data_IF_038116939696
#
_entry.id   IF_038116939696
#
_cell.length_a   1.000
_cell.length_b   1.000
_cell.length_c   1.000
_cell.angle_alpha   90.00
_cell.angle_beta   90.00
_cell.angle_gamma   90.00
#
_symmetry.space_group_name_H-M   'P 1'
#
loop_
_entity.id
_entity.type
_entity.pdbx_description
1 polymer ?
#
# COMPACT_ATOMS: atom_id res chain seq x y z
N UNK A 1 -2.62 45.62 11.34
CA UNK A 1 -1.52 44.99 10.55
C UNK A 1 -0.18 45.47 10.19
N UNK A 2 0.84 45.16 10.95
CA UNK A 2 2.42 45.84 10.98
C UNK A 2 2.44 45.44 9.34
N UNK A 3 2.85 46.85 8.83
CA UNK A 3 3.40 46.42 7.23
C UNK A 3 4.75 46.05 7.00
N UNK A 4 4.52 44.74 6.50
CA UNK A 4 5.75 44.13 6.21
C UNK A 4 6.92 45.32 5.37
N UNK A 5 8.50 45.74 5.92
CA UNK A 5 8.93 47.25 5.78
C UNK A 5 10.22 46.86 6.52
N UNK A 6 11.37 47.54 6.21
CA UNK A 6 12.66 47.59 6.75
C UNK A 6 12.61 48.34 8.01
N UNK A 7 11.37 48.60 8.53
CA UNK A 7 10.75 49.38 9.64
C UNK A 7 10.70 48.22 10.83
N UNK A 8 10.28 47.02 9.95
CA UNK A 8 9.83 46.21 11.30
C UNK A 8 10.68 44.80 11.45
N UNK A 9 11.59 45.42 10.56
CA UNK A 9 12.78 44.07 9.81
C UNK A 9 13.87 44.00 11.04
N UNK A 10 14.00 42.69 11.33
CA UNK A 10 14.99 41.93 12.33
C UNK A 10 16.26 42.38 12.14
N UNK A 11 16.39 41.65 10.35
CA UNK A 11 17.69 42.32 9.40
C UNK A 11 17.90 43.97 9.74
N UNK A 12 17.30 45.01 10.10
CA UNK A 12 17.82 46.04 10.10
C UNK A 12 18.21 46.32 11.13
N UNK A 13 19.16 47.71 11.11
CA UNK A 13 20.64 47.56 12.53
C UNK A 13 19.98 49.20 12.39
N UNK A 14 18.99 49.80 13.16
CA UNK A 14 18.47 51.23 13.21
C UNK A 14 19.88 52.15 13.89
N UNK A 15 20.65 51.61 14.43
CA UNK A 15 21.87 52.15 15.25
C UNK A 15 22.30 52.61 14.50
N UNK A 16 22.61 51.63 13.63
CA UNK A 16 23.81 51.37 12.04
C UNK A 16 23.04 53.23 10.92
N UNK A 17 23.46 54.24 11.53
CA UNK A 17 23.04 55.13 10.33
C UNK A 17 23.83 55.94 9.79
N UNK A 18 23.71 55.96 8.34
CA UNK A 18 24.79 56.64 6.70
C UNK A 18 24.02 57.73 6.48
N UNK A 19 24.51 58.57 6.78
CA UNK A 19 24.46 60.07 5.95
C UNK A 19 24.52 60.27 4.82
N UNK A 20 24.06 60.66 3.97
CA UNK A 20 24.81 60.43 2.49
C UNK A 20 25.32 61.88 1.44
N UNK A 21 26.01 61.69 0.62
CA UNK A 21 26.58 62.75 0.21
C UNK A 21 26.20 63.18 -1.14
N UNK A 22 26.27 64.21 -1.95
CA UNK A 22 26.61 64.77 -2.92
C UNK A 22 24.89 64.61 -3.60
N UNK A 23 24.63 64.41 -4.49
CA UNK A 23 23.58 64.28 -5.00
C UNK A 23 22.38 63.40 -4.21
N UNK A 24 22.92 62.67 -3.30
CA UNK A 24 21.56 62.15 -2.26
C UNK A 24 22.08 62.70 -0.81
N UNK A 25 22.43 64.21 -1.05
CA UNK A 25 22.43 65.14 0.56
C UNK A 25 20.92 65.30 1.07
N UNK A 26 20.94 64.96 2.31
CA UNK A 26 19.97 65.13 3.04
C UNK A 26 18.93 63.79 2.85
N UNK A 27 19.30 62.83 2.91
CA UNK A 27 18.96 61.31 3.19
C UNK A 27 20.19 60.66 3.83
N UNK A 28 19.50 59.56 4.36
CA UNK A 28 20.40 58.66 4.82
C UNK A 28 19.58 57.36 4.55
N UNK A 29 20.68 56.18 5.50
CA UNK A 29 19.80 54.51 5.38
C UNK A 29 20.44 54.35 6.84
N UNK A 30 19.85 53.08 6.75
CA UNK A 30 20.03 52.43 8.05
C UNK A 30 21.07 51.15 7.60
N UNK A 31 21.32 50.18 8.86
CA UNK A 31 22.54 49.06 8.38
C UNK A 31 21.73 47.78 8.04
N UNK A 32 22.24 46.54 7.00
CA UNK A 32 21.46 45.54 7.19
C UNK A 32 22.22 44.33 7.41
N UNK A 33 22.06 43.53 8.03
CA UNK A 33 22.74 42.38 8.06
C UNK A 33 22.41 41.24 6.94
N UNK A 34 21.28 41.64 6.32
CA UNK A 34 20.87 40.47 5.13
C UNK A 34 21.72 41.35 3.61
N UNK A 35 21.71 42.34 3.09
CA UNK A 35 22.08 42.81 2.26
C UNK A 35 23.63 42.96 2.43
N UNK A 36 24.37 42.49 1.03
CA UNK A 36 25.76 42.67 1.17
C UNK A 36 26.41 44.16 1.56
N UNK A 37 26.10 44.91 0.56
CA UNK A 37 26.18 46.37 1.03
C UNK A 37 26.02 46.39 2.68
N UNK A 38 26.11 45.85 3.34
CA UNK A 38 25.72 46.63 4.77
C UNK A 38 24.24 47.70 4.80
N UNK A 39 23.58 47.89 4.48
CA UNK A 39 22.49 48.62 4.15
C UNK A 39 21.20 47.96 3.80
N UNK A 40 19.77 49.07 4.08
CA UNK A 40 18.90 48.82 3.87
C UNK A 40 18.35 49.10 2.38
N UNK A 41 17.31 48.47 1.73
CA UNK A 41 17.15 48.89 -0.03
C UNK A 41 16.84 50.32 -0.40
N UNK A 42 16.91 50.85 0.25
CA UNK A 42 16.80 52.05 0.11
C UNK A 42 17.37 53.33 1.15
N UNK A 43 17.23 54.90 0.45
CA UNK A 43 17.82 56.23 1.50
C UNK A 43 16.24 57.07 1.69
N UNK A 44 16.55 57.54 2.82
CA UNK A 44 14.92 58.00 3.68
C UNK A 44 15.65 59.26 4.02
N UNK A 45 13.91 60.28 3.69
CA UNK A 45 14.42 61.58 4.18
C UNK A 45 13.43 61.38 5.96
N UNK A 46 12.85 60.67 6.03
CA UNK A 46 12.61 60.55 7.55
C UNK A 46 12.91 58.76 8.01
N UNK A 47 12.52 58.63 9.69
CA UNK A 47 12.18 57.41 9.69
C UNK A 47 10.73 56.70 9.30
N UNK A 48 9.68 57.52 9.53
CA UNK A 48 8.17 57.19 8.25
C UNK A 48 8.15 56.38 7.38
N UNK A 49 9.27 56.98 6.07
CA UNK A 49 9.35 56.24 5.14
C UNK A 49 9.76 54.70 4.81
N UNK A 50 10.61 54.40 6.45
CA UNK A 50 11.07 53.01 5.71
C UNK A 50 9.89 52.05 6.28
N UNK A 51 8.74 52.64 6.29
CA UNK A 51 7.41 51.69 6.09
C UNK A 51 6.86 50.86 4.57
N UNK A 52 7.87 52.50 3.83
CA UNK A 52 7.42 52.05 2.22
C UNK A 52 8.85 51.12 1.55
N UNK A 53 9.97 50.76 2.70
CA UNK A 53 11.40 50.13 1.61
C UNK A 53 10.90 48.69 2.68
N UNK A 54 10.83 47.83 1.37
CA UNK A 54 10.73 46.25 1.69
C UNK A 54 11.67 45.88 0.68
N UNK A 55 12.44 44.45 1.37
CA UNK A 55 13.60 44.00 0.59
C UNK A 55 13.07 42.32 0.30
N UNK A 56 13.40 41.47 -0.66
CA UNK A 56 14.13 39.97 -0.31
C UNK A 56 14.13 39.39 0.93
N UNK A 57 14.71 40.30 1.57
CA UNK A 57 15.70 39.47 2.53
C UNK A 57 14.84 40.26 3.85
N UNK A 58 13.86 40.30 3.73
CA UNK A 58 12.67 40.33 5.15
C UNK A 58 12.29 39.63 6.27
N UNK A 59 13.15 39.69 7.47
CA UNK A 59 12.51 38.86 8.23
C UNK A 59 11.73 39.50 9.11
N UNK A 60 10.33 39.45 9.49
CA UNK A 60 9.48 40.10 10.46
C UNK A 60 8.92 39.17 11.42
N UNK A 61 8.21 39.76 12.58
CA UNK A 61 7.83 38.99 13.28
C UNK A 61 6.30 38.09 12.82
N UNK A 62 5.80 38.28 11.73
CA UNK A 62 4.65 37.70 11.15
C UNK A 62 5.73 36.52 10.21
N UNK A 63 7.10 36.58 9.52
CA UNK A 63 7.61 35.77 8.84
C UNK A 63 7.94 34.57 9.70
N UNK A 64 8.59 35.10 10.77
CA UNK A 64 8.80 34.00 11.83
C UNK A 64 7.65 33.06 12.25
N UNK A 65 6.35 33.63 12.97
CA UNK A 65 5.71 32.92 12.79
C UNK A 65 4.87 32.67 12.05
N UNK A 66 5.00 32.70 10.80
CA UNK A 66 4.20 31.60 9.43
C UNK A 66 5.56 30.49 9.26
N UNK A 67 6.51 30.79 9.84
CA UNK A 67 7.75 29.97 9.28
C UNK A 67 7.71 28.54 10.64
N UNK A 68 7.61 29.05 12.12
CA UNK A 68 7.35 28.38 13.14
C UNK A 68 5.99 27.98 13.16
N UNK A 69 4.38 28.29 12.71
CA UNK A 69 3.24 27.85 12.33
C UNK A 69 3.85 26.51 11.32
N UNK A 70 4.13 26.61 10.41
CA UNK A 70 4.45 25.82 9.56
C UNK A 70 5.40 24.45 9.72
N UNK A 71 6.13 24.48 10.96
CA UNK A 71 7.39 23.62 11.82
C UNK A 71 6.11 22.93 12.42
N UNK A 72 5.50 23.67 13.59
CA UNK A 72 4.47 23.09 14.39
C UNK A 72 3.70 21.84 13.41
N UNK A 73 2.86 22.87 12.25
CA UNK A 73 1.92 21.92 11.18
C UNK A 73 2.82 20.32 11.11
N UNK A 74 3.84 20.70 10.71
CA UNK A 74 4.75 19.49 10.17
C UNK A 74 5.07 18.46 11.27
N UNK A 75 5.56 18.96 12.21
CA UNK A 75 5.62 17.75 13.52
C UNK A 75 4.34 17.36 14.32
N UNK A 76 2.98 18.11 14.18
CA UNK A 76 1.92 17.17 14.28
C UNK A 76 1.53 16.64 13.10
N UNK A 77 2.07 16.60 12.32
CA UNK A 77 1.54 15.53 11.26
C UNK A 77 2.82 14.26 11.05
N UNK A 78 4.02 14.95 11.39
CA UNK A 78 4.83 13.38 11.83
C UNK A 78 4.08 12.64 12.91
N UNK A 79 3.76 13.60 14.16
CA UNK A 79 3.57 12.38 15.07
C UNK A 79 2.24 11.41 14.75
N UNK A 80 1.21 12.54 14.41
CA UNK A 80 -0.09 11.41 13.95
C UNK A 80 0.43 10.58 12.90
N UNK A 81 1.74 10.29 12.18
CA UNK A 81 1.71 9.23 11.41
C UNK A 81 3.04 8.12 12.17
N UNK A 82 3.06 8.81 13.08
CA UNK A 82 3.64 7.79 14.50
C UNK A 82 3.08 6.98 14.98
N UNK A 83 1.61 7.68 15.51
CA UNK A 83 0.73 6.75 16.27
C UNK A 83 0.05 5.92 15.54
N UNK A 84 -0.22 5.84 14.49
CA UNK A 84 -0.92 4.81 13.04
C UNK A 84 0.32 4.14 13.02
N UNK A 85 1.67 4.15 12.97
CA UNK A 85 2.73 3.05 12.86
C UNK A 85 2.68 2.11 14.40
N UNK A 86 2.65 2.98 15.53
CA UNK A 86 2.89 1.93 16.79
C UNK A 86 1.49 1.68 16.88
N UNK A 87 0.08 1.99 16.85
CA UNK A 87 -0.97 1.16 16.30
C UNK A 87 -0.72 -0.05 15.99
N UNK A 88 -0.52 0.14 14.79
CA UNK A 88 -0.32 -0.72 14.06
C UNK A 88 0.27 -2.09 14.26
N UNK A 89 1.24 -1.53 14.95
CA UNK A 89 2.46 -2.62 15.18
C UNK A 89 1.60 -3.32 16.70
N UNK A 90 1.33 -2.46 17.38
CA UNK A 90 0.49 -3.35 18.03
C UNK A 90 -0.31 -4.63 17.84
N UNK A 91 -1.38 -3.71 16.73
CA UNK A 91 -2.36 -4.35 16.09
C UNK A 91 -1.42 -6.09 15.50
N UNK A 92 -0.83 -5.67 14.87
CA UNK A 92 -0.57 -6.51 14.23
C UNK A 92 0.80 -7.26 14.39
N UNK A 93 1.21 -7.21 15.81
CA UNK A 93 1.64 -8.18 16.70
C UNK A 93 1.20 -8.96 17.37
N UNK A 94 -0.04 -8.81 17.98
CA UNK A 94 -1.15 -9.71 18.70
C UNK A 94 -1.80 -10.62 17.33
N UNK A 95 -2.18 -9.87 16.65
CA UNK A 95 -3.29 -10.37 15.22
C UNK A 95 -2.72 -11.40 14.02
N UNK A 96 -1.41 -10.43 13.74
CA UNK A 96 -0.47 -11.06 12.58
C UNK A 96 -0.73 -9.83 11.73
N UNK A 97 0.07 -9.76 10.66
CA UNK A 97 0.27 -8.93 9.76
C UNK A 97 -1.08 -8.75 8.62
N UNK A 98 -1.59 -8.15 7.67
CA UNK A 98 -2.47 -8.63 6.71
C UNK A 98 -1.85 -9.23 5.54
N UNK A 99 -0.42 -9.01 5.39
CA UNK A 99 0.38 -9.26 4.55
C UNK A 99 0.41 -10.63 4.53
N UNK A 100 0.53 -11.53 2.88
CA UNK A 100 1.29 -12.60 2.64
C UNK A 100 2.22 -12.90 2.48
N UNK A 101 2.73 -11.94 1.90
CA UNK A 101 4.57 -12.09 1.22
C UNK A 101 5.63 -12.40 2.18
N UNK A 102 5.35 -12.04 2.99
CA UNK A 102 6.95 -12.11 4.05
C UNK A 102 6.05 -12.30 5.70
N UNK A 103 6.91 -12.72 6.68
CA UNK A 103 6.64 -12.78 7.82
C UNK A 103 5.94 -11.54 8.49
N UNK A 104 5.05 -11.96 10.07
CA UNK A 104 4.84 -10.84 10.62
C UNK A 104 6.30 -10.30 11.25
N UNK A 105 6.98 -10.96 11.77
CA UNK A 105 8.27 -10.41 12.06
C UNK A 105 8.97 -9.17 11.17
N UNK A 106 9.26 -10.12 9.55
CA UNK A 106 9.29 -8.53 8.85
C UNK A 106 8.91 -7.80 8.74
N UNK A 107 7.24 -7.87 8.59
CA UNK A 107 6.63 -6.42 8.62
C UNK A 107 6.69 -5.73 10.13
N UNK A 108 6.63 -6.09 10.91
CA UNK A 108 6.78 -5.66 12.45
C UNK A 108 7.79 -4.68 12.13
N UNK A 109 9.23 -5.54 11.46
CA UNK A 109 10.34 -4.49 11.96
C UNK A 109 10.21 -3.98 10.27
N UNK A 110 9.48 -3.74 9.27
CA UNK A 110 9.35 -2.60 8.73
C UNK A 110 9.09 -1.33 9.29
N UNK A 111 7.61 -2.05 10.21
CA UNK A 111 7.25 -0.56 11.02
C UNK A 111 8.00 -0.08 11.73
N UNK A 112 9.03 -0.88 12.81
CA UNK A 112 9.45 -0.40 13.02
C UNK A 112 10.86 0.93 12.37
N UNK A 113 11.02 0.30 11.44
CA UNK A 113 12.38 1.55 10.71
C UNK A 113 11.51 2.24 9.86
N UNK A 114 9.90 2.06 9.79
CA UNK A 114 9.38 3.53 9.95
C UNK A 114 9.32 4.73 10.63
N UNK A 115 8.93 3.85 11.83
CA UNK A 115 9.19 4.97 13.61
C UNK A 115 10.42 5.44 13.28
N UNK A 116 11.60 4.77 13.04
CA UNK A 116 13.00 5.42 13.24
C UNK A 116 13.39 6.37 12.13
N UNK A 117 12.89 5.92 10.99
CA UNK A 117 12.41 7.38 9.93
C UNK A 117 11.94 8.68 10.50
N UNK A 118 10.70 8.06 11.12
CA UNK A 118 9.87 9.57 11.57
C UNK A 118 10.65 10.53 12.74
N UNK A 119 10.97 9.74 13.77
CA UNK A 119 11.83 10.36 14.66
C UNK A 119 13.01 11.11 14.12
N UNK A 120 13.59 10.70 13.10
CA UNK A 120 15.00 11.24 12.29
C UNK A 120 14.39 12.53 11.70
N UNK A 121 13.28 12.18 11.06
CA UNK A 121 12.32 13.95 10.44
C UNK A 121 12.42 14.85 11.35
N UNK A 122 11.69 14.21 12.65
CA UNK A 122 11.20 15.34 14.15
C UNK A 122 12.48 15.89 13.89
N UNK A 123 13.90 15.18 14.63
CA UNK A 123 14.80 15.87 14.47
C UNK A 123 15.51 16.95 13.62
N UNK A 124 15.58 17.02 12.37
CA UNK A 124 16.00 17.79 11.24
C UNK A 124 14.91 18.63 11.20
N UNK A 125 13.68 18.61 11.80
CA UNK A 125 12.95 19.79 11.17
C UNK A 125 12.62 20.61 12.83
N UNK A 126 13.03 20.30 13.91
CA UNK A 126 13.42 21.44 15.20
C UNK A 126 14.66 20.55 15.89
N UNK A 127 15.20 22.01 16.38
CA UNK A 127 16.55 22.29 17.26
C UNK A 127 16.31 21.66 18.48
N UNK A 128 15.35 21.16 19.29
CA UNK A 128 15.36 20.87 20.82
C UNK A 128 14.08 20.62 21.32
N UNK A 129 14.00 20.34 22.37
CA UNK A 129 13.16 19.81 23.95
C UNK A 129 11.74 19.76 23.56
N UNK A 130 11.11 20.35 22.65
CA UNK A 130 9.80 20.24 22.36
C UNK A 130 9.36 19.39 21.43
N UNK A 131 9.49 18.31 21.45
CA UNK A 131 9.14 17.17 20.50
C UNK A 131 7.67 16.66 20.77
N UNK A 132 6.67 16.22 20.58
CA UNK A 132 6.00 15.79 20.74
C UNK A 132 5.59 14.19 21.31
N UNK A 133 4.47 13.84 22.25
CA UNK A 133 5.17 12.55 23.15
C UNK A 133 5.19 11.60 22.71
N UNK A 134 4.94 10.87 21.19
CA UNK A 134 5.61 10.08 20.42
C UNK A 134 6.78 9.89 19.95
N UNK A 135 7.37 10.77 19.80
CA UNK A 135 9.13 10.78 19.96
C UNK A 135 9.76 10.62 20.89
N UNK A 136 9.10 10.30 22.11
CA UNK A 136 9.75 10.07 23.49
C UNK A 136 9.25 8.62 24.02
N UNK A 137 7.96 8.00 23.17
CA UNK A 137 7.76 6.59 23.17
C UNK A 137 9.11 5.65 22.58
N UNK A 138 9.09 4.45 23.53
CA UNK A 138 10.30 3.89 23.30
C UNK A 138 9.97 3.04 22.14
N UNK A 139 10.91 3.12 21.09
CA UNK A 139 10.56 1.81 19.47
C UNK A 139 10.35 0.77 20.54
N UNK A 140 9.33 0.00 19.72
CA UNK A 140 8.93 -1.22 19.42
C UNK A 140 10.20 -2.47 19.64
N UNK A 141 10.34 -3.61 20.16
CA UNK A 141 11.22 -4.40 19.76
C UNK A 141 11.52 -4.89 18.86
N UNK A 142 12.98 -5.09 18.00
CA UNK A 142 12.58 -5.76 16.86
C UNK A 142 12.45 -6.96 16.83
N UNK A 143 11.74 -7.67 15.96
CA UNK A 143 11.05 -9.08 15.96
C UNK A 143 12.07 -9.61 15.65
N UNK A 144 12.50 -11.16 15.66
CA UNK A 144 12.48 -12.34 14.91
C UNK A 144 12.16 -12.13 13.51
N UNK A 145 12.70 -12.84 12.81
CA UNK A 145 12.40 -12.52 11.04
C UNK A 145 11.24 -13.51 10.47
N UNK A 146 11.50 -14.68 11.51
CA UNK A 146 10.65 -16.02 11.45
C UNK A 146 9.28 -15.90 12.44
N UNK A 147 9.42 -14.57 12.65
CA UNK A 147 8.03 -14.42 13.86
C UNK A 147 6.77 -14.08 12.95
N UNK A 148 5.87 -15.33 13.94
CA UNK A 148 4.31 -15.00 13.11
C UNK A 148 3.64 -15.31 14.32
N UNK A 149 2.49 -14.46 14.41
CA UNK A 149 1.57 -13.91 15.23
C UNK A 149 0.87 -15.26 15.03
N UNK A 150 0.05 -15.89 16.31
CA UNK A 150 -1.13 -16.57 16.24
C UNK A 150 -0.75 -18.29 15.26
N UNK A 151 0.52 -18.13 15.25
CA UNK A 151 0.94 -19.63 14.17
C UNK A 151 0.12 -20.45 14.40
N UNK A 152 -0.29 -21.20 15.79
CA UNK A 152 -0.71 -22.38 16.19
C UNK A 152 -2.07 -22.63 15.92
N UNK A 153 -3.15 -21.10 15.90
CA UNK A 153 -4.32 -21.31 15.84
C UNK A 153 -4.37 -21.14 13.85
N UNK A 154 -3.57 -20.53 13.13
CA UNK A 154 -3.09 -20.43 11.77
C UNK A 154 -3.20 -21.98 11.60
N UNK A 155 -2.15 -22.53 11.44
CA UNK A 155 -1.99 -23.77 11.94
C UNK A 155 -3.42 -24.74 11.79
N UNK A 156 -4.11 -24.49 12.89
CA UNK A 156 -5.49 -25.42 12.94
C UNK A 156 -6.37 -24.55 12.05
N UNK A 157 -6.53 -23.34 11.60
CA UNK A 157 -7.26 -22.98 10.56
C UNK A 157 -7.04 -23.74 9.38
N UNK A 158 -6.02 -23.35 8.66
CA UNK A 158 -5.37 -24.14 7.52
C UNK A 158 -6.02 -25.97 7.33
N UNK A 159 -5.62 -26.68 8.88
CA UNK A 159 -6.52 -28.11 8.96
C UNK A 159 -8.10 -28.14 8.70
N UNK A 160 -8.26 -27.03 9.26
CA UNK A 160 -10.52 -26.98 9.08
C UNK A 160 -10.38 -26.53 7.72
N UNK A 161 -9.66 -25.47 7.22
CA UNK A 161 -10.10 -25.05 5.80
C UNK A 161 -9.95 -26.68 4.75
N UNK A 162 -8.94 -27.54 4.83
CA UNK A 162 -8.56 -28.19 3.99
C UNK A 162 -9.33 -29.49 3.99
N UNK A 163 -9.91 -29.55 5.50
CA UNK A 163 -10.75 -30.86 6.10
C UNK A 163 -12.26 -30.95 4.87
N UNK A 164 -12.43 -29.00 5.55
CA UNK A 164 -14.22 -28.53 4.66
C UNK A 164 -13.50 -28.95 3.00
N UNK A 165 -12.57 -28.79 2.45
CA UNK A 165 -12.59 -28.83 0.70
C UNK A 165 -12.59 -30.81 0.77
N UNK A 166 -11.87 -31.46 1.42
CA UNK A 166 -12.01 -32.69 1.40
C UNK A 166 -13.48 -33.41 1.53
N UNK A 167 -14.39 -32.71 2.26
CA UNK A 167 -15.56 -33.22 2.39
C UNK A 167 -16.83 -32.57 1.63
N UNK A 168 -16.24 -31.75 0.69
CA UNK A 168 -17.13 -30.51 -0.21
C UNK A 168 -17.12 -31.36 -1.35
N UNK A 169 -18.29 -32.16 -1.73
CA UNK A 169 -18.91 -32.97 -2.79
C UNK A 169 -18.63 -32.66 -4.42
N UNK A 170 -18.80 -31.24 -4.62
CA UNK A 170 -17.81 -30.81 -5.63
C UNK A 170 -16.51 -30.62 -5.83
N UNK A 171 -15.54 -30.57 -4.96
CA UNK A 171 -14.34 -31.21 -4.91
C UNK A 171 -14.04 -32.49 -5.16
N UNK A 172 -14.59 -33.37 -4.25
CA UNK A 172 -14.41 -34.53 -4.37
C UNK A 172 -15.02 -35.29 -5.77
N UNK A 173 -16.09 -34.51 -6.46
CA UNK A 173 -16.38 -34.97 -7.77
C UNK A 173 -15.27 -34.36 -8.89
N UNK A 174 -14.76 -32.91 -8.98
CA UNK A 174 -13.61 -32.53 -9.22
C UNK A 174 -11.87 -33.42 -9.82
N UNK A 175 -12.14 -33.88 -8.21
CA UNK A 175 -10.87 -34.96 -8.14
C UNK A 175 -11.07 -35.86 -8.47
N UNK A 176 -12.01 -36.94 -8.63
CA UNK A 176 -12.05 -38.14 -9.34
C UNK A 176 -12.50 -37.82 -11.02
N UNK A 177 -12.65 -37.11 -11.22
CA UNK A 177 -13.37 -37.42 -12.51
C UNK A 177 -11.97 -35.94 -13.54
N UNK A 178 -11.60 -34.78 -13.17
CA UNK A 178 -10.20 -34.60 -13.48
C UNK A 178 -9.31 -35.20 -14.37
N UNK A 179 -8.84 -36.19 -13.89
CA UNK A 179 -7.47 -37.10 -14.28
C UNK A 179 -8.06 -37.79 -15.52
N UNK A 180 -9.81 -38.18 -15.79
CA UNK A 180 -10.55 -38.52 -17.06
C UNK A 180 -10.40 -38.30 -17.56
N UNK A 181 -10.48 -36.55 -17.70
CA UNK A 181 -11.03 -35.78 -18.65
C UNK A 181 -9.62 -35.16 -19.94
N UNK A 182 -10.60 -35.35 -20.95
CA UNK A 182 -9.12 -34.89 -22.08
C UNK A 182 -9.68 -33.81 -22.18
N UNK A 183 -8.42 -32.59 -22.10
CA UNK A 183 -8.06 -31.46 -22.55
C UNK A 183 -8.45 -31.09 -23.55
N UNK A 184 -9.33 -30.14 -23.88
CA UNK A 184 -9.49 -29.23 -25.26
C UNK A 184 -8.75 -28.30 -25.65
N UNK A 185 -8.88 -28.23 -27.04
CA UNK A 185 -8.14 -26.68 -27.46
C UNK A 185 -8.55 -25.36 -26.81
N UNK A 186 -8.19 -24.45 -25.52
CA UNK A 186 -8.48 -23.10 -25.24
C UNK A 186 -9.69 -23.53 -24.44
N UNK A 187 -9.43 -24.63 -23.55
CA UNK A 187 -10.27 -25.34 -22.42
C UNK A 187 -9.77 -24.38 -20.66
N UNK A 188 -10.80 -23.57 -20.70
CA UNK A 188 -10.41 -22.72 -19.49
C UNK A 188 -11.04 -23.29 -18.37
N UNK A 189 -12.28 -24.09 -18.33
CA UNK A 189 -12.76 -24.97 -17.46
C UNK A 189 -12.05 -26.18 -16.67
N UNK A 190 -11.48 -27.32 -17.85
CA UNK A 190 -10.30 -27.84 -17.78
C UNK A 190 -8.92 -27.30 -16.82
N UNK A 191 -8.51 -26.01 -17.57
CA UNK A 191 -7.77 -25.11 -16.55
C UNK A 191 -8.06 -25.12 -15.14
N UNK A 192 -9.16 -24.33 -15.37
CA UNK A 192 -9.61 -23.77 -14.08
C UNK A 192 -9.75 -24.55 -12.86
N UNK A 193 -10.24 -26.66 -13.39
CA UNK A 193 -10.23 -27.23 -12.46
C UNK A 193 -8.84 -27.56 -11.96
N UNK A 194 -8.07 -27.42 -12.80
CA UNK A 194 -6.49 -28.26 -12.61
C UNK A 194 -6.07 -26.80 -11.25
N UNK A 195 -5.88 -25.66 -11.70
CA UNK A 195 -6.10 -24.42 -10.88
C UNK A 195 -6.72 -24.83 -9.17
N UNK A 196 -7.58 -25.18 -9.24
CA UNK A 196 -8.53 -25.66 -7.87
C UNK A 196 -8.09 -26.73 -6.97
N UNK A 197 -7.97 -27.89 -8.06
CA UNK A 197 -7.20 -28.59 -7.18
C UNK A 197 -5.90 -28.51 -7.13
N UNK A 198 -5.17 -28.03 -7.75
CA UNK A 198 -3.41 -27.60 -7.19
C UNK A 198 -3.81 -26.67 -5.82
N UNK A 199 -4.65 -25.84 -5.78
CA UNK A 199 -4.94 -25.10 -4.54
C UNK A 199 -4.73 -25.90 -3.28
N UNK A 200 -5.81 -26.78 -3.63
CA UNK A 200 -5.99 -27.62 -2.62
C UNK A 200 -4.97 -28.70 -2.16
N UNK A 201 -3.93 -28.86 -3.43
CA UNK A 201 -2.77 -29.50 -3.08
C UNK A 201 -1.34 -28.92 -2.24
N UNK A 202 -1.38 -27.25 -2.84
CA UNK A 202 -0.80 -26.86 -2.13
C UNK A 202 -1.02 -26.84 -0.64
N UNK A 203 -1.87 -26.26 -0.47
CA UNK A 203 -2.90 -25.88 0.91
C UNK A 203 -2.10 -26.88 2.08
N UNK A 204 -2.31 -28.53 1.48
CA UNK A 204 -1.91 -29.74 2.10
C UNK A 204 -0.46 -29.65 2.46
N UNK A 205 0.29 -30.03 1.08
CA UNK A 205 1.71 -29.48 1.32
C UNK A 205 2.14 -28.30 2.28
N UNK A 206 1.71 -27.11 2.31
CA UNK A 206 2.04 -26.10 3.10
C UNK A 206 1.70 -26.58 4.76
N UNK A 207 0.49 -27.42 4.79
CA UNK A 207 0.59 -27.90 6.26
C UNK A 207 1.18 -29.13 6.34
N UNK A 208 1.96 -29.92 5.88
CA UNK A 208 2.58 -31.14 5.92
C UNK A 208 4.21 -30.40 6.07
N UNK A 209 4.46 -29.55 5.45
CA UNK A 209 6.17 -29.07 5.72
C UNK A 209 5.99 -28.08 7.31
N UNK A 210 4.90 -27.48 7.99
CA UNK A 210 4.45 -26.90 9.37
C UNK A 210 5.20 -25.31 9.12
N UNK A 211 5.83 -25.46 8.00
CA UNK A 211 6.40 -23.44 8.08
C UNK A 211 4.98 -22.55 8.05
N UNK A 212 5.26 -21.59 8.84
CA UNK A 212 3.94 -21.09 9.05
C UNK A 212 3.39 -19.61 7.49
N UNK A 213 4.75 -19.65 6.77
CA UNK A 213 4.45 -18.15 5.80
C UNK A 213 3.98 -19.19 4.82
N UNK A 214 4.59 -20.26 4.16
CA UNK A 214 3.50 -21.05 3.30
C UNK A 214 2.28 -20.88 3.70
N UNK A 215 1.49 -21.54 4.76
CA UNK A 215 0.43 -21.63 5.81
C UNK A 215 -0.50 -20.37 5.48
N UNK A 216 0.45 -19.47 5.77
CA UNK A 216 -0.67 -18.17 5.62
C UNK A 216 -0.77 -17.35 4.26
N UNK A 217 0.17 -17.74 3.43
CA UNK A 217 0.00 -17.45 1.89
C UNK A 217 -1.53 -18.32 1.11
N UNK A 218 -1.49 -19.77 2.00
CA UNK A 218 -2.95 -20.04 1.24
C UNK A 218 -4.26 -20.24 1.59
N UNK A 219 -4.16 -20.03 3.40
CA UNK A 219 -5.29 -19.62 3.91
C UNK A 219 -5.92 -18.48 3.68
N UNK A 220 -5.17 -17.67 3.08
CA UNK A 220 -5.63 -16.39 2.64
C UNK A 220 -5.96 -16.17 1.24
N UNK A 221 -5.90 -17.09 0.27
CA UNK A 221 -6.72 -16.83 -0.64
C UNK A 221 -7.85 -17.68 -0.38
N UNK A 222 -8.60 -16.89 -0.97
CA UNK A 222 -10.35 -16.89 -1.23
C UNK A 222 -10.60 -18.51 -1.09
N UNK A 223 -12.15 -18.32 -0.42
CA UNK A 223 -12.99 -19.50 -0.30
C UNK A 223 -13.09 -20.34 -1.79
N UNK A 224 -12.74 -21.55 -1.54
CA UNK A 224 -13.05 -22.06 -2.95
C UNK A 224 -14.43 -22.77 -3.05
N UNK A 225 -15.11 -22.98 -2.36
CA UNK A 225 -16.33 -23.14 -2.19
C UNK A 225 -17.18 -23.72 -3.47
N UNK A 226 -17.61 -22.00 -3.79
CA UNK A 226 -18.82 -21.33 -4.76
C UNK A 226 -17.72 -22.06 -6.03
N UNK A 227 -16.36 -21.72 -5.60
CA UNK A 227 -15.63 -21.70 -7.67
C UNK A 227 -15.27 -23.23 -7.70
N UNK A 228 -15.86 -24.45 -6.77
CA UNK A 228 -15.45 -25.60 -6.97
C UNK A 228 -17.01 -26.01 -7.64
N UNK A 229 -18.45 -25.20 -7.25
CA UNK A 229 -19.25 -25.91 -7.24
C UNK A 229 -19.48 -24.89 -9.36
N UNK A 230 -19.42 -23.84 -9.43
CA UNK A 230 -19.55 -23.51 -10.16
C UNK A 230 -18.16 -24.14 -11.56
N UNK A 231 -17.12 -24.50 -11.41
CA UNK A 231 -16.22 -25.62 -12.00
C UNK A 231 -16.71 -26.56 -12.29
N UNK A 232 -17.99 -27.56 -11.60
CA UNK A 232 -18.23 -28.63 -11.91
C UNK A 232 -19.27 -28.80 -12.37
N UNK A 233 -20.40 -27.65 -12.72
CA UNK A 233 -21.58 -27.33 -13.08
C UNK A 233 -21.38 -27.01 -14.41
N UNK A 234 -20.22 -26.57 -14.88
CA UNK A 234 -20.03 -26.29 -16.69
C UNK A 234 -19.01 -27.60 -17.01
N UNK A 235 -18.28 -27.71 -16.04
CA UNK A 235 -17.87 -29.63 -16.86
C UNK A 235 -18.90 -30.58 -16.46
N UNK A 236 -19.68 -30.66 -15.57
CA UNK A 236 -20.55 -31.60 -15.97
C UNK A 236 -21.99 -31.07 -16.84
N UNK A 237 -22.21 -29.82 -17.36
CA UNK A 237 -22.76 -29.66 -18.74
C UNK A 237 -22.24 -29.91 -20.18
N UNK A 238 -20.84 -30.04 -20.25
CA UNK A 238 -20.40 -30.18 -21.10
C UNK A 238 -20.25 -32.20 -21.56
N UNK A 239 -20.27 -32.74 -20.38
CA UNK A 239 -20.15 -34.12 -20.51
C UNK A 239 -21.93 -34.35 -20.85
N UNK A 240 -22.54 -34.09 -20.50
CA UNK A 240 -23.69 -33.84 -20.32
C UNK A 240 -23.81 -33.67 -22.01
N UNK A 241 -24.04 -32.69 -22.62
CA UNK A 241 -23.58 -31.90 -24.26
C UNK A 241 -23.30 -33.32 -25.09
N UNK A 242 -22.01 -33.42 -24.56
CA UNK A 242 -21.12 -34.80 -25.69
C UNK A 242 -21.96 -35.97 -25.21
N UNK A 243 -22.60 -36.50 -24.76
CA UNK A 243 -23.50 -37.59 -24.72
C UNK A 243 -24.42 -37.65 -25.43
N UNK A 244 -24.92 -36.50 -25.33
CA UNK A 244 -26.33 -35.73 -26.20
C UNK A 244 -25.86 -36.02 -28.17
N UNK A 245 -24.35 -35.36 -28.08
CA UNK A 245 -23.77 -35.01 -29.57
C UNK A 245 -23.47 -36.82 -29.94
N UNK A 246 -22.81 -37.55 -28.93
CA UNK A 246 -22.90 -39.25 -29.42
C UNK A 246 -23.85 -39.98 -29.60
N UNK A 247 -24.95 -39.67 -29.04
CA UNK A 247 -26.37 -40.92 -29.50
C UNK A 247 -27.00 -39.84 -30.63
N UNK A 248 -27.18 -38.84 -31.21
CA UNK A 248 -27.77 -38.21 -31.97
C UNK A 248 -26.91 -38.56 -33.39
N UNK A 249 -25.45 -38.72 -33.24
CA UNK A 249 -24.94 -39.39 -34.45
C UNK A 249 -24.90 -40.73 -34.73
N UNK A 250 -25.32 -41.72 -33.92
CA UNK A 250 -25.45 -42.85 -33.98
C UNK A 250 -27.06 -43.42 -34.36
N UNK A 251 -27.88 -42.17 -34.51
CA UNK A 251 -29.11 -42.37 -34.91
C UNK A 251 -29.39 -42.35 -36.63
N UNK A 252 -28.53 -41.45 -37.51
CA UNK A 252 -28.79 -41.08 -38.59
C UNK A 252 -28.49 -42.67 -39.72
N UNK A 253 -27.95 -43.96 -39.31
CA UNK A 253 -27.92 -44.70 -40.25
C UNK A 253 -29.16 -45.64 -41.02
N UNK A 254 -29.65 -45.19 -41.96
CA UNK A 254 -30.47 -46.86 -43.12
C UNK A 254 -31.57 -46.11 -43.10
N UNK A 255 -31.92 -45.03 -44.16
CA UNK A 255 -33.37 -45.68 -44.89
C UNK A 255 -33.18 -45.06 -45.91
N UNK A 256 -33.00 -45.60 -47.02
CA UNK A 256 -33.78 -45.43 -48.57
C UNK A 256 -32.06 -45.01 -49.64
N UNK A 257 -31.91 -46.69 -49.87
CA UNK A 257 -31.36 -46.49 -51.11
C UNK A 257 -31.72 -48.54 -51.43
N UNK A 258 -32.66 -48.02 -52.86
CA UNK A 258 -33.35 -48.98 -53.35
C UNK A 258 -32.64 -49.61 -54.16
N UNK A 259 -32.84 -50.84 -54.36
CA UNK A 259 -31.67 -51.35 -54.88
C UNK A 259 -32.20 -51.71 -57.02
N UNK A 260 -31.29 -51.57 -57.53
CA UNK A 260 -31.00 -51.08 -58.74
C UNK A 260 -31.38 -52.36 -59.82
N UNK A 261 -31.94 -53.60 -59.59
CA UNK A 261 -31.97 -54.47 -60.34
C UNK A 261 -33.11 -55.22 -60.89
N UNK A 262 -34.58 -54.34 -61.57
CA UNK A 262 -35.57 -54.56 -61.84
C UNK A 262 -36.03 -54.25 -63.36
N UNK A 263 -34.83 -54.15 -64.08
CA UNK A 263 -35.26 -53.41 -65.16
C UNK A 263 -34.89 -54.57 -66.63
N UNK A 264 -34.95 -55.57 -66.80
CA UNK A 264 -34.85 -56.26 -68.41
C UNK A 264 -35.43 -57.62 -68.49
N UNK A 265 -36.58 -57.61 -69.75
CA UNK A 265 -37.34 -58.77 -70.64
C UNK A 265 -38.13 -58.88 -68.95
N UNK A 266 -39.98 -59.10 -70.25
CA UNK A 266 -40.02 -59.08 -71.82
C UNK A 266 -41.10 -58.44 -71.89
#
# INVERSE_FOLDING_TARGET
MDKHSCRTCKNANLEKKEELNGRLAGRYRYGCSYRKNGYICGAVTSDDALEFLCCEGYCGAAVIANEKQERDKLLAELDRRMDILFDRWILWKEQGAPGVNATDGEYLNRLRAGLERLRLKMKECSSGEDYPENYYAPLPPKMDVSYMANAEQMKRQAEEIWNAYQENPDYQWLALHYPAMKKRKNDKDYENAGKLLSCVSQLKKAIEQGEALPIKKEIQKRDLTMAFHLCRTRLESRKKANRKRTTAGTDSGLKGQMDFEQLKAS
#
